data_IF_090831246962
#
_entry.id   IF_090831246962
#
_cell.length_a   1.000
_cell.length_b   1.000
_cell.length_c   1.000
_cell.angle_alpha   90.00
_cell.angle_beta   90.00
_cell.angle_gamma   90.00
#
_symmetry.space_group_name_H-M   'P 1'
#
loop_
_entity.id
_entity.type
_entity.pdbx_description
1 polymer ?
#
# COMPACT_ATOMS: atom_id res chain seq x y z
N UNK A 1 12.06 -11.14 14.71
CA UNK A 1 11.74 -11.16 13.21
C UNK A 1 11.57 -10.23 12.01
N UNK A 2 12.02 -10.12 11.37
CA UNK A 2 12.04 -8.67 10.06
C UNK A 2 11.11 -8.77 9.44
N UNK A 3 10.13 -7.86 9.38
CA UNK A 3 8.49 -7.88 8.76
C UNK A 3 8.80 -7.12 7.52
N UNK A 4 8.97 -7.50 6.32
CA UNK A 4 9.28 -7.56 4.65
C UNK A 4 7.66 -6.95 4.85
N UNK A 5 7.63 -5.51 4.43
CA UNK A 5 6.63 -4.66 4.05
C UNK A 5 5.74 -5.08 2.81
N UNK A 6 4.94 -4.71 2.39
CA UNK A 6 3.83 -4.78 0.84
C UNK A 6 4.63 -4.70 -0.45
N UNK A 7 5.45 -5.60 -1.00
CA UNK A 7 6.38 -5.13 -1.77
C UNK A 7 6.07 -6.47 -3.08
N UNK A 8 5.69 -5.99 -4.27
CA UNK A 8 5.53 -6.47 -5.42
C UNK A 8 6.72 -7.34 -5.76
N UNK A 9 8.04 -6.93 -5.51
CA UNK A 9 8.99 -7.73 -6.19
C UNK A 9 9.72 -8.87 -5.23
N UNK A 10 9.28 -8.67 -3.62
CA UNK A 10 9.56 -9.74 -2.71
C UNK A 10 8.54 -10.27 -1.94
N UNK A 11 7.56 -9.70 -2.03
CA UNK A 11 6.15 -10.38 -1.00
C UNK A 11 5.40 -11.60 -2.29
N UNK A 12 4.38 -12.21 -1.16
CA UNK A 12 4.02 -12.97 -1.98
C UNK A 12 2.68 -13.34 -2.35
N UNK A 13 1.66 -13.96 -2.59
CA UNK A 13 0.27 -13.84 -2.67
C UNK A 13 -0.05 -14.16 -1.08
N UNK A 14 -0.04 -14.82 -0.20
CA UNK A 14 0.12 -15.83 0.71
C UNK A 14 1.12 -14.92 2.16
N UNK A 15 0.96 -15.11 3.46
CA UNK A 15 1.94 -14.96 4.59
C UNK A 15 3.05 -16.35 4.24
N UNK A 16 4.56 -15.34 4.00
CA UNK A 16 5.26 -16.31 4.62
C UNK A 16 6.74 -15.90 4.99
N UNK A 17 7.39 -17.22 5.60
CA UNK A 17 8.30 -16.82 6.64
C UNK A 17 9.18 -17.73 5.75
N UNK A 18 10.30 -16.91 5.28
CA UNK A 18 11.65 -17.41 4.99
C UNK A 18 12.79 -16.77 5.55
N UNK A 19 13.90 -17.58 5.58
CA UNK A 19 15.03 -16.78 6.55
C UNK A 19 15.25 -15.43 7.77
N UNK A 20 14.14 -16.41 8.44
CA UNK A 20 13.84 -15.11 9.89
C UNK A 20 13.26 -13.82 9.56
N UNK A 21 12.65 -13.99 8.30
CA UNK A 21 11.90 -12.57 7.41
C UNK A 21 10.32 -13.22 7.63
N UNK A 22 9.78 -12.50 7.89
CA UNK A 22 8.19 -12.31 8.21
C UNK A 22 7.99 -11.35 6.59
N UNK A 23 7.56 -12.22 5.25
CA UNK A 23 6.66 -11.47 4.40
C UNK A 23 5.19 -10.84 4.45
N UNK A 24 4.92 -10.01 4.12
CA UNK A 24 3.09 -9.23 4.33
C UNK A 24 2.56 -9.90 2.94
N UNK A 25 1.20 -10.74 3.38
CA UNK A 25 0.38 -11.26 2.07
C UNK A 25 -0.18 -10.18 1.06
N UNK A 26 0.31 -10.36 -0.30
CA UNK A 26 -0.17 -8.87 -1.10
C UNK A 26 -2.03 -9.61 -1.10
N UNK A 27 -2.21 -10.48 -1.03
CA UNK A 27 -3.26 -11.18 -1.11
C UNK A 27 -4.23 -10.91 -0.17
N UNK A 28 -3.85 -10.07 0.88
CA UNK A 28 -4.25 -10.08 2.22
C UNK A 28 -4.95 -7.79 1.81
N UNK A 29 -4.03 -7.29 1.16
CA UNK A 29 -4.68 -5.99 0.57
C UNK A 29 -6.09 -6.36 0.43
N UNK A 30 -7.01 -5.22 0.84
CA UNK A 30 -8.43 -5.14 0.88
C UNK A 30 -8.55 -4.81 -0.82
N UNK A 31 -8.97 -5.19 -1.57
CA UNK A 31 -9.50 -5.64 -2.96
C UNK A 31 -8.62 -6.39 -3.76
N UNK A 32 -7.33 -6.93 -3.24
CA UNK A 32 -6.38 -7.45 -3.97
C UNK A 32 -6.71 -8.93 -3.66
N UNK A 33 -6.99 -9.49 -5.05
CA UNK A 33 -7.21 -10.92 -5.60
C UNK A 33 -6.22 -12.07 -5.05
N UNK A 34 -6.17 -12.95 -4.44
CA UNK A 34 -5.14 -14.40 -4.34
C UNK A 34 -4.95 -14.44 -5.31
N UNK A 35 -5.51 -15.09 -6.41
CA UNK A 35 -5.26 -15.40 -7.42
C UNK A 35 -4.39 -14.45 -8.86
N UNK A 36 -5.03 -13.66 -8.55
CA UNK A 36 -4.07 -12.59 -9.76
C UNK A 36 -2.85 -12.45 -8.55
N UNK A 37 -2.54 -12.07 -7.25
CA UNK A 37 -1.11 -11.96 -7.03
C UNK A 37 -0.10 -13.05 -7.39
N UNK A 38 -0.75 -14.45 -7.22
CA UNK A 38 -0.66 -15.97 -7.22
C UNK A 38 0.07 -16.08 -8.92
N UNK A 39 -0.62 -15.21 -10.04
CA UNK A 39 0.05 -14.89 -11.30
C UNK A 39 1.14 -14.38 -11.38
N UNK A 40 1.03 -12.63 -10.59
CA UNK A 40 2.07 -11.92 -10.73
C UNK A 40 3.39 -12.46 -9.73
N UNK A 41 3.34 -12.94 -9.03
CA UNK A 41 4.67 -13.49 -8.28
C UNK A 41 5.06 -14.94 -9.72
N UNK A 42 4.46 -15.45 -10.09
CA UNK A 42 4.72 -16.42 -11.25
C UNK A 42 5.55 -15.87 -12.18
N UNK A 43 5.00 -14.79 -12.77
CA UNK A 43 5.24 -14.18 -13.50
C UNK A 43 6.90 -13.45 -13.31
N UNK A 44 6.83 -12.91 -11.90
CA UNK A 44 8.10 -12.44 -11.19
C UNK A 44 9.10 -13.72 -11.02
N UNK A 45 8.87 -14.94 -10.57
CA UNK A 45 9.60 -15.72 -10.44
C UNK A 45 9.98 -16.48 -11.86
N UNK A 46 9.26 -16.25 -12.66
CA UNK A 46 10.20 -16.63 -13.98
C UNK A 46 10.82 -16.18 -14.81
N UNK A 47 10.23 -14.74 -14.73
CA UNK A 47 10.86 -13.70 -15.63
C UNK A 47 11.56 -12.57 -15.26
N UNK A 48 12.22 -12.84 -13.91
CA UNK A 48 12.76 -11.71 -12.41
C UNK A 48 11.88 -10.43 -12.31
N UNK A 49 12.58 -9.89 -11.09
CA UNK A 49 12.03 -8.48 -10.56
C UNK A 49 11.61 -7.92 -11.66
N UNK A 50 10.34 -6.94 -11.53
CA UNK A 50 10.28 -5.81 -12.08
C UNK A 50 10.67 -4.78 -11.81
N UNK A 51 11.58 -4.20 -12.93
CA UNK A 51 12.47 -2.95 -13.03
C UNK A 51 11.94 -1.59 -12.96
N UNK A 52 10.27 -1.33 -13.19
CA UNK A 52 10.01 -0.19 -13.34
C UNK A 52 8.12 -0.46 -13.39
N UNK A 53 7.90 0.45 -13.39
CA UNK A 53 6.00 0.71 -13.55
C UNK A 53 5.76 -0.29 -14.89
N UNK A 54 6.25 0.39 -15.95
CA UNK A 54 6.40 0.37 -17.36
C UNK A 54 6.59 -1.33 -17.91
N UNK A 55 7.45 -2.41 -17.25
CA UNK A 55 7.71 -3.39 -17.10
C UNK A 55 6.89 -4.54 -16.46
N UNK A 56 6.60 -4.07 -15.39
CA UNK A 56 5.29 -4.11 -14.95
C UNK A 56 4.23 -4.64 -15.89
N UNK A 57 4.18 -3.14 -16.29
CA UNK A 57 2.86 -3.26 -16.88
C UNK A 57 2.73 -3.81 -18.47
N UNK A 58 3.91 -4.00 -19.15
CA UNK A 58 4.05 -5.01 -19.92
C UNK A 58 3.93 -6.26 -19.77
N UNK A 59 4.07 -7.06 -18.71
CA UNK A 59 4.37 -8.26 -18.33
C UNK A 59 2.94 -8.92 -18.06
N UNK A 60 2.50 -8.09 -16.82
CA UNK A 60 1.70 -8.92 -16.20
C UNK A 60 -0.01 -8.86 -17.12
N UNK A 61 -0.85 -9.65 -17.06
CA UNK A 61 -1.97 -10.43 -17.73
C UNK A 61 -3.06 -8.84 -17.64
N UNK A 62 -3.69 -8.28 -18.40
CA UNK A 62 -4.80 -7.39 -17.66
C UNK A 62 -5.90 -7.95 -16.80
N UNK A 63 -5.78 -9.62 -16.86
CA UNK A 63 -7.11 -10.27 -15.96
C UNK A 63 -6.73 -9.88 -14.53
N UNK A 64 -5.39 -10.10 -14.52
CA UNK A 64 -4.85 -9.73 -13.00
C UNK A 64 -4.52 -8.24 -12.83
N UNK A 65 -4.98 -7.36 -13.10
CA UNK A 65 -4.95 -5.72 -13.16
C UNK A 65 -6.42 -5.64 -13.32
N UNK A 66 -7.15 -5.04 -12.44
CA UNK A 66 -8.40 -4.35 -12.67
C UNK A 66 -8.02 -3.08 -11.39
N UNK A 67 -9.01 -2.18 -11.52
CA UNK A 67 -8.57 -0.63 -10.86
C UNK A 67 -8.70 -1.19 -9.48
N UNK A 68 -9.16 -1.70 -8.92
CA UNK A 68 -9.39 -1.48 -7.41
C UNK A 68 -8.21 -2.27 -6.75
N UNK A 69 -7.57 -3.43 -7.50
CA UNK A 69 -6.03 -4.37 -7.30
C UNK A 69 -5.26 -3.01 -7.20
N UNK A 70 -5.08 -2.61 -7.93
CA UNK A 70 -3.93 -1.33 -8.27
C UNK A 70 -3.85 -0.48 -7.23
N UNK A 71 -5.51 0.32 -7.31
CA UNK A 71 -5.58 1.13 -5.83
C UNK A 71 -4.95 0.72 -4.57
N UNK A 72 -5.45 -0.35 -4.16
CA UNK A 72 -5.21 -1.42 -2.92
C UNK A 72 -3.64 -1.15 -3.12
N UNK A 73 -2.99 -1.87 -3.86
CA UNK A 73 -1.29 -2.48 -4.22
C UNK A 73 -0.63 -0.59 -3.66
N UNK A 74 -1.23 0.36 -4.45
CA UNK A 74 -0.47 1.54 -4.53
C UNK A 74 -0.75 2.18 -3.61
N UNK A 75 -1.84 2.09 -2.73
CA UNK A 75 -2.20 2.63 -1.47
C UNK A 75 -1.02 1.70 -0.10
N UNK A 76 -0.64 0.36 -0.48
CA UNK A 76 0.11 -0.10 0.58
C UNK A 76 1.19 -0.23 0.36
N UNK A 77 1.93 0.49 -0.88
CA UNK A 77 3.28 1.27 -0.74
C UNK A 77 3.83 -0.73 -1.74
N UNK A 78 3.29 -0.89 -2.24
CA UNK A 78 3.67 -2.77 -2.96
C UNK A 78 5.00 -2.34 -4.02
N UNK A 79 4.76 -0.96 -4.29
CA UNK A 79 5.44 -0.40 -5.68
C UNK A 79 6.47 0.59 -5.47
N UNK A 80 6.29 0.86 -3.83
CA UNK A 80 7.42 1.95 -3.39
C UNK A 80 8.85 1.56 -3.71
N UNK A 81 9.76 0.18 -3.99
CA UNK A 81 10.98 -0.06 -4.32
C UNK A 81 10.92 0.52 -6.28
N UNK A 82 9.84 0.91 -6.74
CA UNK A 82 10.19 1.06 -7.83
C UNK A 82 10.03 2.36 -8.54
N UNK A 83 8.80 2.87 -7.65
CA UNK A 83 8.43 4.06 -7.84
C UNK A 83 7.62 4.41 -6.19
N UNK A 84 8.49 5.67 -5.76
CA UNK A 84 8.19 6.28 -4.55
C UNK A 84 6.74 7.06 -4.13
N UNK A 85 6.68 7.87 -5.35
CA UNK A 85 5.71 8.60 -5.43
C UNK A 85 4.11 8.16 -5.43
N UNK A 86 3.60 7.14 -4.68
CA UNK A 86 2.72 6.58 -4.33
C UNK A 86 0.89 7.47 -4.87
N UNK A 87 1.04 8.86 -4.64
CA UNK A 87 0.38 9.57 -5.05
C UNK A 87 0.08 9.75 -6.82
N UNK A 88 1.00 10.28 -7.38
CA UNK A 88 1.64 9.92 -8.90
C UNK A 88 1.22 8.02 -9.79
N UNK A 89 1.46 7.51 -8.74
CA UNK A 89 1.11 5.89 -9.34
C UNK A 89 -0.90 6.02 -9.56
N UNK A 90 -1.37 6.52 -7.90
CA UNK A 90 -2.77 6.71 -8.17
C UNK A 90 -3.22 6.68 -8.98
N UNK A 91 -3.00 8.37 -9.24
CA UNK A 91 -3.60 8.65 -10.30
C UNK A 91 -3.49 8.47 -11.69
N UNK A 92 -2.40 7.92 -12.06
CA UNK A 92 -2.34 7.55 -13.48
C UNK A 92 -2.45 5.75 -13.75
N UNK A 93 -3.63 4.36 -12.59
CA UNK A 93 -3.79 3.74 -12.78
C UNK A 93 -5.44 3.97 -13.79
N UNK A 94 -5.66 5.05 -14.29
CA UNK A 94 -6.51 4.58 -15.60
C UNK A 94 -5.79 4.57 -16.74
N UNK A 95 -4.92 5.42 -16.81
CA UNK A 95 -3.48 4.95 -17.56
C UNK A 95 -2.75 4.03 -17.78
N UNK A 96 -2.45 3.27 -16.87
CA UNK A 96 -1.68 1.79 -16.76
C UNK A 96 -3.00 0.93 -17.22
N UNK A 97 -4.19 0.92 -16.85
CA UNK A 97 -5.33 -0.34 -17.44
C UNK A 97 -5.77 0.26 -18.90
N UNK A 98 -5.41 1.15 -19.84
CA UNK A 98 -5.74 1.35 -20.77
C UNK A 98 -4.65 1.10 -21.91
N UNK A 99 -3.46 0.93 -20.95
CA UNK A 99 -2.23 0.27 -21.68
C UNK A 99 -2.36 -0.60 -22.02
N UNK A 100 -2.22 -1.50 -20.48
CA UNK A 100 -2.09 -2.82 -20.44
C UNK A 100 -3.22 -3.42 -21.74
N UNK A 101 -4.00 -3.11 -21.31
CA UNK A 101 -5.53 -3.36 -22.74
C UNK A 101 -4.77 -3.53 -24.21
N UNK A 102 -4.36 -2.25 -24.28
CA UNK A 102 -3.72 -2.28 -25.36
C UNK A 102 -2.70 -3.11 -25.98
N UNK A 103 -1.86 -2.71 -24.86
CA UNK A 103 -0.47 -3.99 -25.44
C UNK A 103 -0.90 -5.36 -25.59
N UNK A 104 -2.01 -6.20 -24.60
CA UNK A 104 -2.68 -6.87 -24.99
C UNK A 104 -3.12 -7.46 -25.82
N UNK A 105 -3.83 -6.17 -26.48
CA UNK A 105 -4.97 -6.42 -27.89
C UNK A 105 -3.97 -6.25 -29.46
N UNK A 106 -3.11 -5.65 -28.77
CA UNK A 106 -2.05 -5.54 -30.33
C UNK A 106 -1.35 -7.02 -30.41
N UNK A 107 -0.57 -7.62 -29.10
CA UNK A 107 -0.19 -8.85 -29.05
C UNK A 107 -1.02 -10.15 -29.69
N UNK A 108 -2.09 -10.16 -29.32
CA UNK A 108 -2.97 -11.21 -29.45
C UNK A 108 -3.19 -10.97 -31.08
N UNK A 109 -3.13 -9.89 -32.07
CA UNK A 109 -3.77 -9.53 -33.25
C UNK A 109 -2.12 -10.03 -34.05
N UNK A 110 -1.26 -10.55 -33.17
CA UNK A 110 0.38 -10.35 -33.90
C UNK A 110 0.83 -8.84 -34.98
N UNK A 111 -0.13 -8.04 -34.49
CA UNK A 111 0.53 -6.71 -34.52
C UNK A 111 1.95 -6.51 -34.15
N UNK A 112 3.14 -6.29 -34.23
CA UNK A 112 4.43 -5.31 -34.14
C UNK A 112 4.36 -4.49 -34.50
N UNK A 113 4.39 -3.79 -32.84
CA UNK A 113 4.30 -2.52 -32.67
C UNK A 113 4.77 -1.63 -33.30
N UNK A 114 5.19 -0.72 -33.93
CA UNK A 114 6.84 -0.32 -34.71
C UNK A 114 7.35 0.81 -33.77
N UNK A 115 5.90 1.41 -32.53
CA UNK A 115 6.64 2.14 -31.56
C UNK A 115 6.81 2.05 -30.34
N UNK A 116 7.33 0.46 -29.95
CA UNK A 116 7.37 -0.40 -28.54
C UNK A 116 8.66 -0.02 -28.19
N UNK A 117 9.73 0.51 -28.93
CA UNK A 117 11.10 0.34 -28.82
C UNK A 117 11.66 1.75 -27.81
N UNK A 118 10.90 3.03 -28.04
CA UNK A 118 10.99 4.06 -27.58
C UNK A 118 10.88 3.84 -25.49
N UNK A 119 12.30 3.41 -24.87
CA UNK A 119 12.54 3.35 -23.76
C UNK A 119 12.04 4.98 -22.95
N UNK A 120 11.79 5.71 -24.09
CA UNK A 120 11.42 7.68 -23.52
C UNK A 120 10.04 7.70 -22.84
N UNK A 121 9.19 6.94 -23.44
CA UNK A 121 7.61 6.77 -23.21
C UNK A 121 7.30 6.35 -21.65
N UNK A 122 8.39 6.19 -20.83
CA UNK A 122 8.02 6.35 -19.36
C UNK A 122 7.34 7.33 -19.11
N UNK A 123 8.23 8.88 -19.37
CA UNK A 123 7.28 9.66 -18.90
C UNK A 123 6.13 10.52 -19.34
N UNK A 124 5.28 9.68 -19.81
CA UNK A 124 4.13 9.92 -20.68
C UNK A 124 2.62 9.11 -19.63
N UNK A 125 2.94 8.06 -19.06
CA UNK A 125 2.34 7.12 -18.46
C UNK A 125 1.73 7.91 -17.10
N UNK A 126 3.10 7.94 -16.15
CA UNK A 126 2.84 8.62 -15.21
C UNK A 126 2.58 10.14 -14.81
N UNK A 127 1.43 10.97 -14.19
CA UNK A 127 1.45 12.23 -13.82
C UNK A 127 2.34 12.29 -12.93
N UNK A 128 3.28 13.39 -13.41
CA UNK A 128 4.14 13.70 -12.57
C UNK A 128 3.59 14.84 -11.63
N UNK A 129 2.91 14.64 -10.15
CA UNK A 129 2.61 15.42 -8.98
C UNK A 129 3.51 15.25 -7.68
N UNK A 130 3.68 15.94 -7.03
CA UNK A 130 3.66 15.82 -5.20
C UNK A 130 3.31 14.75 -5.18
N UNK A 131 4.05 13.76 -3.80
CA UNK A 131 3.61 12.40 -2.86
C UNK A 131 2.35 13.04 -1.98
N UNK A 132 1.52 12.49 -1.09
CA UNK A 132 0.53 12.42 -0.61
C UNK A 132 1.41 12.91 0.68
N UNK A 133 1.03 13.73 1.50
CA UNK A 133 1.43 14.54 2.79
C UNK A 133 1.47 13.47 3.70
N UNK A 134 2.22 13.20 4.45
CA UNK A 134 2.41 11.83 5.48
C UNK A 134 1.27 11.62 6.26
N UNK A 135 0.63 12.37 6.80
CA UNK A 135 -0.83 11.97 7.29
C UNK A 135 -2.17 10.93 6.18
N UNK A 136 -1.49 11.77 5.26
CA UNK A 136 -2.79 11.06 4.26
C UNK A 136 -2.29 9.90 3.35
N UNK A 137 -0.54 9.65 3.26
CA UNK A 137 0.19 8.39 3.22
C UNK A 137 -0.72 7.47 4.38
N UNK A 138 -0.18 7.32 5.47
CA UNK A 138 -0.84 6.67 6.35
C UNK A 138 -1.70 6.33 6.43
N UNK A 139 -2.67 7.10 6.40
CA UNK A 139 -4.70 6.98 6.10
C UNK A 139 -4.94 6.04 5.10
N UNK A 140 -4.38 6.07 3.87
CA UNK A 140 -4.62 5.23 2.56
C UNK A 140 -4.02 4.40 2.61
N UNK A 141 -2.30 3.95 3.19
CA UNK A 141 -2.10 2.63 3.84
C UNK A 141 -2.80 1.95 5.24
N UNK A 142 -3.22 2.30 6.02
CA UNK A 142 -4.59 1.97 7.08
C UNK A 142 -5.73 1.49 6.21
N UNK A 143 -6.23 2.38 4.95
CA UNK A 143 -7.41 2.15 4.48
C UNK A 143 -6.91 0.63 3.56
N UNK A 144 -6.27 0.20 2.77
CA UNK A 144 -5.87 -1.31 2.09
C UNK A 144 -5.25 -2.08 3.13
N UNK A 145 -4.97 -1.72 4.48
CA UNK A 145 -4.30 -2.92 5.30
C UNK A 145 -4.94 -3.06 6.15
N UNK A 146 -5.71 -1.96 6.93
CA UNK A 146 -5.99 -2.01 8.22
C UNK A 146 -5.34 -1.76 9.06
N UNK A 147 -4.24 -1.45 9.23
CA UNK A 147 -3.24 -0.77 10.33
C UNK A 147 -2.02 0.00 9.48
N UNK A 148 -1.40 0.73 10.19
CA UNK A 148 0.19 1.18 10.34
C UNK A 148 1.56 0.51 9.82
N UNK A 149 1.32 0.74 8.33
CA UNK A 149 2.75 -0.32 8.36
C UNK A 149 4.13 0.36 8.33
N UNK A 150 3.51 1.42 7.41
CA UNK A 150 5.09 2.58 7.46
C UNK A 150 5.76 3.62 8.53
N UNK A 151 5.05 4.02 8.92
CA UNK A 151 5.07 4.64 10.08
C UNK A 151 3.82 4.79 11.14
N UNK A 152 3.94 5.34 12.44
CA UNK A 152 2.54 5.57 12.92
C UNK A 152 2.15 7.53 13.25
N UNK A 153 1.02 7.50 12.68
CA UNK A 153 0.70 8.69 12.70
C UNK A 153 1.03 9.58 14.00
N UNK A 154 1.38 8.83 15.20
CA UNK A 154 1.77 9.53 16.52
C UNK A 154 3.63 9.91 16.32
N UNK A 155 4.31 9.51 15.83
CA UNK A 155 5.75 9.47 15.56
C UNK A 155 6.20 11.03 15.18
N UNK A 156 5.43 11.58 14.52
CA UNK A 156 5.77 13.08 14.25
C UNK A 156 5.77 13.91 15.38
N UNK A 157 5.30 13.65 16.96
CA UNK A 157 4.91 14.17 17.98
C UNK A 157 5.41 13.95 18.99
N UNK A 158 6.58 13.12 18.15
CA UNK A 158 7.39 12.75 19.74
C UNK A 158 8.27 14.18 21.13
N UNK A 159 8.77 14.86 20.26
CA UNK A 159 8.89 16.14 21.03
C UNK A 159 7.57 16.98 22.25
N UNK A 160 6.47 16.37 21.99
CA UNK A 160 5.52 17.17 22.54
C UNK A 160 5.09 15.64 23.40
N UNK A 161 5.79 15.05 23.34
CA UNK A 161 5.15 13.38 24.21
C UNK A 161 6.28 13.51 25.46
N UNK A 162 7.60 14.21 25.30
CA UNK A 162 8.53 13.99 25.89
C UNK A 162 8.29 15.67 27.04
N UNK A 163 7.31 16.91 26.24
CA UNK A 163 7.05 18.00 27.11
C UNK A 163 5.73 17.70 27.97
N UNK A 164 5.09 17.08 27.73
CA UNK A 164 3.65 16.44 28.44
C UNK A 164 4.45 15.05 29.21
N UNK A 165 5.05 14.76 29.41
CA UNK A 165 5.41 13.27 29.88
C UNK A 165 4.85 12.42 29.78
N UNK A 166 4.38 12.44 28.35
CA UNK A 166 3.33 11.27 27.88
C UNK A 166 3.99 9.70 27.75
N UNK A 167 3.82 8.61 28.10
CA UNK A 167 4.15 7.47 28.76
C UNK A 167 3.26 6.67 27.54
N UNK A 168 4.20 5.55 26.83
CA UNK A 168 3.21 4.16 26.64
C UNK A 168 2.67 3.14 27.22
N UNK A 169 1.37 2.83 27.21
CA UNK A 169 0.44 1.84 27.82
C UNK A 169 1.18 0.85 28.46
N UNK A 170 2.42 0.38 27.45
CA UNK A 170 2.84 -0.82 28.09
C UNK A 170 3.89 -0.68 29.29
N UNK A 171 4.68 0.41 28.82
CA UNK A 171 5.35 0.75 30.28
C UNK A 171 4.08 1.61 31.30
N UNK A 172 3.61 1.88 31.40
CA UNK A 172 2.02 2.44 32.34
C UNK A 172 1.72 0.83 33.23
N UNK A 173 1.25 0.31 32.23
CA UNK A 173 1.14 -0.96 32.86
C UNK A 173 1.91 -2.10 33.49
N UNK A 174 3.35 -1.86 33.47
CA UNK A 174 4.49 -2.62 34.15
C UNK A 174 5.04 -1.91 35.24
N UNK A 175 4.46 -0.32 35.56
CA UNK A 175 4.60 0.55 36.42
C UNK A 175 3.64 0.36 37.54
N UNK A 176 3.13 -0.38 38.58
CA UNK A 176 1.98 -0.31 39.46
C UNK A 176 2.11 1.25 40.60
N UNK A 177 3.07 1.69 40.54
CA UNK A 177 3.53 2.86 41.23
C UNK A 177 3.36 4.25 40.55
N UNK A 178 2.30 4.04 39.33
CA UNK A 178 2.02 5.34 38.45
C UNK A 178 0.32 4.97 37.97
N UNK A 179 -0.36 5.65 38.74
CA UNK A 179 -1.61 5.80 39.16
C UNK A 179 -2.35 6.37 38.60
N UNK A 180 -1.86 7.35 37.55
CA UNK A 180 -2.35 8.17 36.56
C UNK A 180 -1.46 8.65 35.79
N UNK A 181 -1.41 9.02 34.96
CA UNK A 181 -0.58 9.31 33.33
C UNK A 181 -1.45 9.95 32.09
N UNK A 182 -1.00 10.78 30.92
CA UNK A 182 -1.40 11.57 30.31
C UNK A 182 -1.31 10.18 29.21
N UNK A 183 -1.99 9.99 28.05
CA UNK A 183 -1.85 9.30 27.15
C UNK A 183 -2.08 9.97 25.44
N UNK A 184 -1.26 9.47 24.33
CA UNK A 184 -1.59 9.79 23.15
C UNK A 184 -2.33 8.80 22.46
N UNK A 185 -3.30 9.35 21.35
CA UNK A 185 -4.00 8.37 20.66
C UNK A 185 -4.39 8.72 19.49
N UNK A 186 -4.01 8.11 17.81
CA UNK A 186 -4.79 8.48 17.21
C UNK A 186 -6.44 7.95 17.10
N UNK A 187 -7.05 9.27 16.58
CA UNK A 187 -8.46 8.71 16.44
C UNK A 187 -9.25 8.04 15.12
N UNK A 188 -9.29 6.82 15.25
CA UNK A 188 -9.15 5.73 13.92
C UNK A 188 -10.81 6.15 13.58
N UNK A 189 -11.99 6.01 14.31
CA UNK A 189 -13.08 6.10 14.06
C UNK A 189 -13.97 6.91 15.20
N UNK A 190 -15.02 7.56 14.83
CA UNK A 190 -16.00 7.86 15.79
C UNK A 190 -17.31 7.28 15.25
N UNK A 191 -18.47 6.75 15.85
CA UNK A 191 -19.40 6.24 15.72
C UNK A 191 -20.00 6.61 16.29
N UNK A 192 -21.37 7.91 15.71
CA UNK A 192 -22.16 8.63 16.73
C UNK A 192 -23.95 7.49 17.22
N UNK A 193 -24.00 7.52 18.75
CA UNK A 193 -25.23 6.97 18.55
C UNK A 193 -25.79 7.59 19.31
N UNK A 194 -27.09 7.12 20.08
CA UNK A 194 -28.27 8.07 20.87
C UNK A 194 -28.49 7.14 21.91
N UNK A 195 -28.68 7.51 22.98
CA UNK A 195 -29.01 7.14 24.53
C UNK A 195 -30.49 6.88 24.01
N UNK A 196 -31.53 5.65 24.88
CA UNK A 196 -32.90 5.31 25.26
C UNK A 196 -33.59 6.81 25.25
N UNK A 197 -33.04 8.05 25.79
CA UNK A 197 -33.25 8.95 26.20
C UNK A 197 -33.26 10.27 25.19
N UNK A 198 -32.91 9.40 24.31
CA UNK A 198 -32.21 10.41 23.42
C UNK A 198 -31.22 11.56 22.92
N UNK A 199 -29.76 11.52 24.14
CA UNK A 199 -29.06 12.14 24.28
C UNK A 199 -28.10 11.70 23.37
N UNK A 200 -27.53 12.01 22.46
CA UNK A 200 -26.37 12.09 21.68
C UNK A 200 -24.79 11.66 22.02
N UNK A 201 -24.45 10.42 21.96
CA UNK A 201 -22.98 10.47 22.89
C UNK A 201 -22.38 9.52 21.35
N UNK A 202 -20.73 9.82 21.27
CA UNK A 202 -19.96 8.86 20.67
C UNK A 202 -18.58 7.61 21.10
N UNK A 203 -18.64 6.92 20.49
CA UNK A 203 -17.97 5.74 20.13
C UNK A 203 -16.47 5.99 19.57
#
# INVERSE_FOLDING_TARGET
IEITRPDINECFADFRTIDDKFYYALGGIKAVGFEAISNIVKERTENGKFKSINDFLNRVNPKDMNKLQLEGLVKAGAFDNINKNRQSLFDSIPNFILKTKNIFENKSANQIDLFSEDETSENNIINEIDDWKFEERLSKEFEAVGFFISDHPLNQFKEIFDDYKIIDYQYFYQNDDIKENNIAATLLKVTERKTAKGNSYAV
#
